data_IF_851054435679
#
_entry.id   IF_851054435679
#
_cell.length_a   1.000
_cell.length_b   1.000
_cell.length_c   1.000
_cell.angle_alpha   90.00
_cell.angle_beta   90.00
_cell.angle_gamma   90.00
#
_symmetry.space_group_name_H-M   'P 1'
#
loop_
_entity.id
_entity.type
_entity.pdbx_description
1 polymer ?
#
# COMPACT_ATOMS: atom_id res chain seq x y z
N UNK A 1 -7.21 -25.38 12.40
CA UNK A 1 -8.37 -24.42 11.31
C UNK A 1 -7.60 -25.17 9.58
N UNK A 2 -8.02 -26.58 8.99
CA UNK A 2 -7.82 -27.03 8.19
C UNK A 2 -8.65 -25.44 6.70
N UNK A 3 -7.99 -25.05 6.44
CA UNK A 3 -8.74 -23.72 5.05
C UNK A 3 -9.55 -24.59 4.47
N UNK A 4 -10.89 -24.74 4.09
CA UNK A 4 -11.83 -25.57 2.84
C UNK A 4 -11.61 -24.36 1.86
N UNK A 5 -10.42 -24.66 1.14
CA UNK A 5 -10.28 -24.18 -0.14
C UNK A 5 -11.45 -24.81 -1.01
N UNK A 6 -12.07 -23.48 -1.25
CA UNK A 6 -13.53 -23.44 -2.69
C UNK A 6 -12.63 -24.25 -3.52
N UNK A 7 -13.77 -24.85 -4.48
CA UNK A 7 -12.77 -24.85 -5.51
C UNK A 7 -12.29 -23.79 -6.44
N UNK A 8 -11.05 -23.13 -7.03
CA UNK A 8 -10.62 -22.10 -7.55
C UNK A 8 -11.89 -21.99 -9.01
N UNK A 9 -12.13 -20.61 -8.75
CA UNK A 9 -13.10 -20.61 -10.16
C UNK A 9 -12.21 -20.98 -11.65
N UNK A 10 -12.98 -21.19 -12.27
CA UNK A 10 -12.35 -21.45 -13.46
C UNK A 10 -12.48 -19.77 -14.35
N UNK A 11 -10.97 -19.53 -14.28
CA UNK A 11 -10.78 -18.54 -14.96
C UNK A 11 -10.17 -18.58 -16.68
N UNK A 12 -10.22 -19.73 -17.38
CA UNK A 12 -9.81 -19.67 -18.29
C UNK A 12 -10.59 -19.45 -19.39
N UNK A 13 -12.01 -19.26 -19.47
CA UNK A 13 -13.17 -18.66 -20.48
C UNK A 13 -12.70 -17.21 -20.87
N UNK A 14 -12.26 -16.70 -19.57
CA UNK A 14 -12.06 -14.93 -19.45
C UNK A 14 -10.93 -14.97 -19.93
N UNK A 15 -9.40 -16.08 -19.83
CA UNK A 15 -8.13 -15.62 -20.36
C UNK A 15 -8.21 -15.97 -21.84
N UNK A 16 -9.20 -17.00 -22.14
CA UNK A 16 -9.43 -17.37 -23.84
C UNK A 16 -10.09 -16.42 -24.45
N UNK A 17 -11.00 -15.71 -24.26
CA UNK A 17 -12.15 -14.72 -24.36
C UNK A 17 -11.48 -13.20 -24.48
N UNK A 18 -10.28 -13.55 -23.97
CA UNK A 18 -9.08 -12.44 -23.34
C UNK A 18 -9.61 -10.96 -22.99
N UNK A 19 -10.70 -11.29 -22.08
CA UNK A 19 -11.09 -10.55 -20.73
C UNK A 19 -9.82 -10.35 -19.75
N UNK A 20 -9.32 -11.61 -19.48
CA UNK A 20 -8.21 -11.45 -18.38
C UNK A 20 -6.73 -11.78 -18.95
N UNK A 21 -5.86 -11.59 -18.40
CA UNK A 21 -4.57 -11.72 -19.19
C UNK A 21 -3.79 -12.54 -17.64
N UNK A 22 -3.28 -13.57 -18.04
CA UNK A 22 -2.05 -14.46 -16.95
C UNK A 22 -0.75 -13.72 -16.69
N UNK A 23 0.10 -13.21 -15.96
CA UNK A 23 1.04 -12.92 -15.93
C UNK A 23 2.29 -14.18 -14.94
N UNK A 24 3.01 -14.79 -15.60
CA UNK A 24 4.06 -15.39 -14.58
C UNK A 24 4.94 -14.35 -13.98
N UNK A 25 4.73 -14.73 -12.65
CA UNK A 25 5.48 -13.63 -12.13
C UNK A 25 6.23 -15.03 -10.50
N UNK A 26 7.29 -13.70 -9.92
CA UNK A 26 7.67 -14.16 -8.89
C UNK A 26 7.01 -14.39 -7.55
N UNK A 27 5.69 -13.89 -7.82
CA UNK A 27 4.24 -14.25 -6.53
C UNK A 27 3.56 -15.38 -7.27
N UNK A 28 4.03 -16.36 -8.26
CA UNK A 28 3.19 -17.19 -8.91
C UNK A 28 2.49 -16.81 -10.38
N UNK A 29 0.98 -17.12 -11.15
CA UNK A 29 0.58 -16.75 -12.03
C UNK A 29 -0.21 -15.75 -11.11
N UNK A 30 -0.33 -14.78 -12.25
CA UNK A 30 -1.36 -13.60 -11.32
C UNK A 30 -1.83 -13.07 -12.57
N UNK A 31 -3.21 -12.79 -12.49
CA UNK A 31 -4.50 -12.24 -13.45
C UNK A 31 -4.78 -10.86 -13.46
N UNK A 32 -4.36 -10.45 -14.53
CA UNK A 32 -4.94 -8.88 -14.74
C UNK A 32 -5.88 -8.43 -15.76
N UNK A 33 -6.77 -8.01 -15.30
CA UNK A 33 -7.43 -6.88 -16.93
C UNK A 33 -6.84 -6.72 -18.11
N UNK A 34 -7.52 -7.72 -19.02
CA UNK A 34 -6.74 -6.84 -20.66
C UNK A 34 -7.46 -6.08 -21.08
N UNK A 35 -7.27 -5.49 -21.77
CA UNK A 35 -7.88 -4.01 -22.74
C UNK A 35 -9.42 -4.36 -23.06
N UNK A 36 -9.39 -5.40 -23.32
CA UNK A 36 -10.91 -6.59 -23.68
C UNK A 36 -11.70 -6.44 -22.36
N UNK A 37 -11.32 -6.65 -21.66
CA UNK A 37 -12.29 -6.69 -20.04
C UNK A 37 -12.32 -5.14 -18.99
N UNK A 38 -11.24 -4.68 -19.61
CA UNK A 38 -11.27 -2.97 -19.35
C UNK A 38 -12.46 -2.46 -19.55
N UNK A 39 -12.69 -2.26 -20.97
CA UNK A 39 -13.40 -1.64 -21.82
C UNK A 39 -15.19 -2.47 -21.85
N UNK A 40 -15.28 -3.35 -21.83
CA UNK A 40 -16.39 -4.54 -21.10
C UNK A 40 -16.78 -3.90 -19.65
N UNK A 41 -15.95 -3.82 -18.54
CA UNK A 41 -16.25 -3.17 -17.58
C UNK A 41 -16.70 -1.84 -16.75
N UNK A 42 -16.01 -1.14 -18.17
CA UNK A 42 -16.03 0.59 -18.11
C UNK A 42 -17.72 0.73 -18.99
N UNK A 43 -17.88 -0.42 -20.07
CA UNK A 43 -19.14 0.22 -20.68
C UNK A 43 -20.50 -0.34 -19.98
N UNK A 44 -20.23 -1.34 -18.94
CA UNK A 44 -21.05 -1.91 -18.38
C UNK A 44 -21.28 -1.02 -16.90
N UNK A 45 -20.74 0.15 -17.17
CA UNK A 45 -20.91 1.37 -16.00
C UNK A 45 -20.10 1.16 -14.65
N UNK A 46 -19.15 0.09 -14.52
CA UNK A 46 -18.33 -0.41 -13.42
C UNK A 46 -17.42 0.42 -13.61
N UNK A 47 -17.56 0.74 -11.59
CA UNK A 47 -15.75 1.57 -11.59
C UNK A 47 -15.52 1.31 -10.33
N UNK A 48 -14.11 1.02 -10.06
CA UNK A 48 -13.42 1.15 -8.76
C UNK A 48 -14.16 1.95 -7.84
N UNK A 49 -13.98 1.59 -6.54
CA UNK A 49 -14.19 2.23 -5.62
C UNK A 49 -13.74 3.71 -5.57
N UNK A 50 -13.17 4.26 -6.33
CA UNK A 50 -12.46 5.97 -6.67
C UNK A 50 -13.16 6.66 -7.32
N UNK A 51 -14.25 5.77 -7.81
CA UNK A 51 -14.91 6.40 -8.64
C UNK A 51 -14.36 6.61 -10.74
N UNK A 52 -13.28 5.72 -10.47
CA UNK A 52 -12.70 5.46 -11.75
C UNK A 52 -12.50 4.33 -12.46
N UNK A 53 -12.35 4.10 -13.77
CA UNK A 53 -12.56 2.89 -14.54
C UNK A 53 -11.28 2.20 -14.11
N UNK A 54 -11.74 0.83 -14.51
CA UNK A 54 -10.61 0.04 -13.96
C UNK A 54 -9.52 0.03 -14.35
N UNK A 55 -8.52 0.07 -13.59
CA UNK A 55 -7.43 0.44 -14.49
C UNK A 55 -6.51 -0.90 -15.00
N UNK A 56 -6.06 -0.73 -16.02
CA UNK A 56 -5.51 -1.73 -17.25
C UNK A 56 -4.25 -1.99 -16.89
N UNK A 57 -3.56 -3.02 -16.54
CA UNK A 57 -2.20 -3.59 -15.78
C UNK A 57 -1.34 -4.44 -17.06
N UNK A 58 -0.29 -3.61 -17.50
CA UNK A 58 0.61 -4.38 -18.88
C UNK A 58 1.56 -4.58 -18.23
N UNK A 59 2.40 -4.05 -17.43
CA UNK A 59 3.68 -4.80 -16.95
C UNK A 59 3.35 -6.03 -15.73
N UNK A 60 4.38 -6.75 -16.14
CA UNK A 60 4.37 -8.34 -15.05
C UNK A 60 4.79 -7.58 -13.60
N UNK A 61 5.59 -6.62 -13.21
CA UNK A 61 6.20 -6.02 -12.59
C UNK A 61 4.56 -5.24 -11.46
N UNK A 62 4.18 -4.58 -12.45
CA UNK A 62 3.15 -3.70 -11.82
C UNK A 62 1.84 -5.09 -11.16
N UNK A 63 1.59 -5.74 -12.36
CA UNK A 63 0.44 -6.67 -11.70
C UNK A 63 0.99 -7.46 -10.38
N UNK A 64 2.36 -8.58 -10.47
CA UNK A 64 2.80 -8.45 -9.24
C UNK A 64 2.60 -7.98 -7.68
N UNK A 65 3.06 -6.53 -8.10
CA UNK A 65 3.04 -5.75 -6.84
C UNK A 65 1.60 -4.96 -6.34
N UNK A 66 0.29 -5.84 -7.71
CA UNK A 66 -0.98 -5.16 -7.25
C UNK A 66 -1.52 -6.74 -6.21
N UNK A 67 -1.09 -7.74 -6.81
CA UNK A 67 -1.61 -8.77 -6.15
C UNK A 67 -0.99 -8.66 -4.77
N UNK A 68 0.97 -8.49 -4.68
CA UNK A 68 1.16 -8.36 -3.39
C UNK A 68 0.60 -7.75 -2.52
N UNK A 69 0.42 -6.29 -2.68
CA UNK A 69 -0.14 -5.08 -2.29
C UNK A 69 -1.66 -6.13 -1.96
N UNK A 70 -2.74 -6.60 -2.32
CA UNK A 70 -4.00 -7.12 -2.11
C UNK A 70 -4.04 -7.80 -1.03
N UNK A 71 -2.81 -9.01 -1.01
CA UNK A 71 -2.53 -9.57 0.00
C UNK A 71 -2.31 -9.16 1.43
N UNK A 72 -1.07 -8.21 1.46
CA UNK A 72 -0.89 -6.85 2.59
C UNK A 72 -2.52 -6.72 3.06
N UNK A 73 -3.29 -5.48 1.94
CA UNK A 73 -4.19 -5.22 2.39
C UNK A 73 -5.68 -6.00 2.87
N UNK A 74 -5.36 -7.31 2.74
CA UNK A 74 -6.09 -8.56 3.31
C UNK A 74 -5.84 -9.18 4.72
N UNK A 75 -4.49 -9.05 5.08
CA UNK A 75 -4.37 -9.31 6.34
C UNK A 75 -4.73 -8.05 6.94
N UNK A 76 -4.19 -6.82 6.81
CA UNK A 76 -4.80 -5.38 7.42
C UNK A 76 -6.18 -4.95 7.67
N UNK A 77 -6.77 -5.68 6.18
CA UNK A 77 -8.12 -5.53 6.68
C UNK A 77 -9.16 -6.76 7.44
N UNK A 78 -8.24 -7.71 7.73
CA UNK A 78 -8.48 -8.73 8.81
C UNK A 78 -8.34 -8.16 10.13
N UNK A 79 -7.62 -7.14 10.44
CA UNK A 79 -7.32 -6.73 11.69
C UNK A 79 -8.20 -5.18 12.07
N UNK A 80 -8.88 -5.44 10.95
CA UNK A 80 -9.79 -4.14 11.29
C UNK A 80 -9.60 -2.82 10.57
N UNK A 81 -8.64 -2.81 9.59
CA UNK A 81 -8.13 -1.88 8.98
C UNK A 81 -9.14 -1.08 7.96
N UNK A 82 -9.48 0.27 7.44
CA UNK A 82 -9.83 0.49 6.08
C UNK A 82 -9.18 0.99 5.14
N UNK A 83 -9.29 0.78 4.05
CA UNK A 83 -8.48 1.39 3.00
C UNK A 83 -9.65 3.16 2.60
N UNK A 84 -8.96 3.63 3.04
CA UNK A 84 -9.21 5.43 1.96
C UNK A 84 -8.89 5.88 1.13
N UNK A 85 -7.75 5.40 0.44
CA UNK A 85 -7.10 6.07 -0.66
C UNK A 85 -6.05 5.20 -0.98
N UNK A 86 -6.40 4.87 -2.52
CA UNK A 86 -4.28 4.63 -3.47
C UNK A 86 -4.05 5.87 -3.82
N UNK A 87 -2.84 6.02 -3.49
CA UNK A 87 -2.19 7.22 -4.04
C UNK A 87 -1.19 6.31 -5.60
N UNK A 88 -1.65 6.85 -6.62
CA UNK A 88 -0.67 6.52 -7.92
C UNK A 88 0.38 7.88 -8.32
N UNK A 89 1.21 7.23 -8.68
CA UNK A 89 2.97 7.44 -9.15
C UNK A 89 2.15 8.52 -10.67
N UNK A 90 2.63 9.85 -10.42
CA UNK A 90 2.36 10.95 -11.24
C UNK A 90 2.80 10.58 -12.63
N UNK A 91 2.46 11.31 -13.72
CA UNK A 91 3.10 11.03 -14.73
C UNK A 91 4.19 12.22 -14.56
N UNK A 92 5.33 11.64 -15.60
CA UNK A 92 6.16 12.60 -15.89
C UNK A 92 6.37 13.45 -17.24
N UNK A 93 7.08 14.86 -16.86
CA UNK A 93 7.12 15.50 -18.27
C UNK A 93 5.33 16.16 -18.93
N UNK A 94 6.27 15.72 -20.43
CA UNK A 94 5.32 16.07 -21.27
C UNK A 94 3.54 15.25 -21.24
N UNK A 95 4.01 14.11 -20.74
CA UNK A 95 2.96 12.76 -20.53
C UNK A 95 2.22 13.54 -19.42
N UNK A 96 2.69 13.85 -18.19
CA UNK A 96 1.73 15.37 -17.50
C UNK A 96 0.44 16.15 -17.90
N UNK A 97 1.34 16.80 -18.66
CA UNK A 97 0.92 18.37 -19.15
C UNK A 97 -0.10 17.88 -20.07
N UNK A 98 0.16 16.84 -21.03
CA UNK A 98 -0.78 15.90 -22.27
C UNK A 98 -2.31 15.87 -21.42
N UNK A 99 -1.54 15.09 -20.14
CA UNK A 99 -3.19 14.41 -19.76
C UNK A 99 -3.77 15.27 -19.20
N UNK A 100 -3.19 16.28 -18.27
CA UNK A 100 -4.39 17.49 -17.98
C UNK A 100 -4.94 18.12 -18.81
N UNK A 101 -4.05 18.38 -20.20
CA UNK A 101 -5.12 19.44 -20.92
C UNK A 101 -6.01 18.36 -21.60
N UNK A 102 -5.91 17.19 -21.41
CA UNK A 102 -7.12 16.37 -22.16
C UNK A 102 -8.23 15.85 -20.89
N UNK A 103 -8.19 16.63 -19.17
CA UNK A 103 -9.30 16.49 -18.58
C UNK A 103 -8.75 15.52 -18.10
N UNK A 104 -7.75 14.76 -17.83
CA UNK A 104 -6.95 13.23 -16.83
C UNK A 104 -6.35 13.59 -15.91
N UNK A 105 -6.01 12.88 -14.69
CA UNK A 105 -5.53 12.81 -13.71
C UNK A 105 -4.19 13.14 -13.39
N UNK A 106 -3.65 13.08 -14.20
CA UNK A 106 -2.06 13.40 -14.54
C UNK A 106 -1.20 12.13 -13.44
N UNK A 107 -2.14 10.88 -13.54
CA UNK A 107 -1.40 9.68 -13.13
C UNK A 107 -1.36 8.23 -13.85
N UNK A 108 -0.35 7.46 -13.57
CA UNK A 108 -0.32 6.13 -13.89
C UNK A 108 -1.16 5.45 -13.48
N UNK A 109 -1.52 4.09 -13.70
CA UNK A 109 -1.97 2.72 -12.88
C UNK A 109 -1.16 2.35 -11.77
N UNK A 110 0.12 2.95 -11.67
CA UNK A 110 1.01 1.84 -10.53
C UNK A 110 0.54 2.56 -9.17
N UNK A 111 -0.05 2.40 -8.27
CA UNK A 111 -0.21 2.19 -7.16
C UNK A 111 1.17 2.43 -6.34
N UNK A 112 1.96 4.22 -5.79
CA UNK A 112 3.06 4.14 -4.74
C UNK A 112 2.79 3.77 -3.60
N UNK A 113 1.41 3.87 -2.82
CA UNK A 113 1.30 3.69 -1.66
C UNK A 113 -0.47 3.60 -0.98
N UNK A 114 -0.31 3.03 -0.42
CA UNK A 114 -2.06 3.19 -0.02
C UNK A 114 -2.43 3.91 1.81
N UNK A 115 -3.22 4.70 1.77
CA UNK A 115 -3.35 4.88 3.05
C UNK A 115 -4.31 4.56 3.20
N UNK A 116 -4.47 4.42 5.15
CA UNK A 116 -5.43 3.31 5.41
C UNK A 116 -5.85 4.33 6.82
N UNK A 117 -6.81 4.03 7.17
CA UNK A 117 -7.47 4.67 8.51
C UNK A 117 -7.30 3.13 9.41
N UNK A 118 -6.91 3.20 10.79
CA UNK A 118 -6.57 2.67 11.87
C UNK A 118 -8.01 2.05 12.08
N UNK A 119 -7.86 0.70 13.28
CA UNK A 119 -8.90 0.33 13.61
C UNK A 119 -9.65 0.88 14.49
N UNK A 120 -11.12 1.00 15.08
CA UNK A 120 -11.68 1.93 16.13
C UNK A 120 -10.77 1.82 17.51
N UNK A 121 -10.41 0.83 18.13
CA UNK A 121 -9.76 0.58 19.30
C UNK A 121 -8.41 1.39 19.40
N UNK A 122 -7.80 1.31 17.81
CA UNK A 122 -6.30 1.91 17.83
C UNK A 122 -6.57 3.09 17.46
N UNK A 123 -7.56 3.87 17.01
CA UNK A 123 -7.57 5.40 17.20
C UNK A 123 -8.56 5.78 18.65
N UNK A 124 -8.86 5.15 19.44
CA UNK A 124 -9.44 5.50 20.39
C UNK A 124 -8.85 5.23 21.36
N UNK A 125 -7.47 4.88 21.29
CA UNK A 125 -6.13 5.28 22.23
C UNK A 125 -5.22 6.17 21.46
N UNK A 126 -4.82 6.08 20.69
CA UNK A 126 -4.14 7.11 20.00
C UNK A 126 -5.04 8.85 20.38
N UNK A 127 -6.50 9.02 20.40
CA UNK A 127 -7.28 9.78 20.93
C UNK A 127 -7.16 9.72 22.83
N UNK A 128 -6.92 9.07 23.24
CA UNK A 128 -6.83 9.05 24.96
C UNK A 128 -5.16 9.48 24.93
N UNK A 129 -4.01 8.63 24.43
CA UNK A 129 -2.65 9.01 24.22
C UNK A 129 -2.81 10.53 24.38
N UNK A 130 -3.39 11.04 23.44
CA UNK A 130 -2.67 12.90 23.26
C UNK A 130 -3.52 14.02 23.66
N UNK A 131 -4.40 13.37 24.77
CA UNK A 131 -5.13 14.71 26.21
C UNK A 131 -5.62 15.45 25.58
N UNK A 132 -5.17 16.00 24.00
CA UNK A 132 -6.17 17.26 23.36
C UNK A 132 -6.95 17.02 22.24
N UNK A 133 -8.43 16.69 22.55
CA UNK A 133 -9.23 16.69 21.63
C UNK A 133 -9.28 16.43 20.12
N UNK A 134 -7.93 15.74 19.97
CA UNK A 134 -7.82 15.59 18.24
C UNK A 134 -8.68 13.64 17.97
N UNK A 135 -9.87 13.45 17.51
CA UNK A 135 -10.57 12.45 17.31
C UNK A 135 -9.77 12.14 15.94
N UNK A 136 -9.62 10.87 15.90
CA UNK A 136 -9.82 10.34 14.12
C UNK A 136 -10.32 10.95 13.32
N UNK A 137 -10.49 12.02 12.71
CA UNK A 137 -11.78 12.43 11.84
C UNK A 137 -11.07 11.40 10.26
N UNK A 138 -12.56 11.28 9.10
CA UNK A 138 -12.31 11.05 7.96
C UNK A 138 -10.92 11.75 7.27
N UNK A 139 -10.42 11.32 6.61
CA UNK A 139 -9.19 11.62 5.95
C UNK A 139 -9.74 13.10 4.96
N UNK A 140 -9.01 13.97 4.97
CA UNK A 140 -9.04 15.44 4.38
C UNK A 140 -8.03 14.96 3.20
N UNK A 141 -8.89 15.93 2.26
CA UNK A 141 -8.59 16.16 1.03
C UNK A 141 -7.89 17.74 0.75
N UNK A 142 -7.03 18.14 -0.01
CA UNK A 142 -6.09 19.34 -0.61
C UNK A 142 -6.46 18.78 -1.93
N UNK A 143 -6.40 20.43 -3.06
CA UNK A 143 -6.29 20.50 -4.34
C UNK A 143 -5.02 19.40 -5.12
N UNK A 144 -4.43 18.96 -3.69
CA UNK A 144 -2.86 18.35 -4.02
C UNK A 144 -3.13 16.83 -4.08
N UNK A 145 -3.99 16.73 -3.08
CA UNK A 145 -4.24 15.02 -2.70
C UNK A 145 -5.07 15.15 -1.14
N UNK A 146 -4.89 13.66 -0.74
CA UNK A 146 -4.88 13.33 0.40
C UNK A 146 -4.06 13.93 1.57
N UNK A 147 -4.55 14.52 2.94
CA UNK A 147 -3.48 14.91 3.55
C UNK A 147 -3.01 13.97 4.19
N UNK A 148 -1.82 13.88 3.92
CA UNK A 148 -0.74 12.28 4.48
C UNK A 148 -0.37 12.01 5.57
N UNK A 149 -0.31 13.54 6.41
CA UNK A 149 -0.18 12.99 7.75
C UNK A 149 -1.29 13.08 9.03
N UNK A 150 -2.03 12.66 8.64
CA UNK A 150 -2.95 13.13 9.15
C UNK A 150 -3.50 11.86 10.38
N UNK A 151 -4.11 12.31 11.74
CA UNK A 151 -3.93 11.29 12.67
C UNK A 151 -4.63 10.23 12.53
N UNK A 152 -4.05 8.56 12.79
CA UNK A 152 -5.01 7.81 12.49
C UNK A 152 -4.94 7.47 11.07
N UNK A 153 -4.34 8.02 9.97
CA UNK A 153 -3.84 7.78 8.65
C UNK A 153 -2.50 6.85 8.32
N UNK A 154 -2.23 5.60 9.01
CA UNK A 154 -1.08 5.32 8.39
C UNK A 154 -0.57 4.98 7.12
N UNK A 155 0.52 4.97 6.56
CA UNK A 155 0.78 4.90 5.04
C UNK A 155 1.48 3.46 5.24
N UNK A 156 0.71 2.37 3.82
CA UNK A 156 1.04 1.03 3.49
C UNK A 156 2.26 1.11 2.43
N UNK A 157 3.10 0.81 2.42
CA UNK A 157 3.80 0.38 0.56
C UNK A 157 4.25 -1.12 0.97
N UNK A 158 3.57 -1.74 -0.66
CA UNK A 158 4.02 -3.05 -0.69
C UNK A 158 4.07 -2.91 -2.63
N UNK A 159 5.92 -3.57 -2.37
CA UNK A 159 6.02 -4.18 -3.60
C UNK A 159 6.88 -5.00 -3.65
N UNK A 160 6.69 -6.06 -4.65
CA UNK A 160 7.77 -7.38 -4.30
C UNK A 160 8.59 -7.49 -5.83
N UNK A 161 8.17 -6.67 -6.86
CA UNK A 161 9.02 -6.29 -7.61
C UNK A 161 10.32 -6.35 -7.44
N UNK A 162 11.29 -6.82 -8.22
CA UNK A 162 12.86 -6.71 -7.88
C UNK A 162 13.06 -7.43 -6.71
N UNK A 163 12.64 -8.14 -5.90
CA UNK A 163 12.61 -8.28 -4.59
C UNK A 163 12.14 -7.85 -3.51
N UNK A 164 11.25 -6.97 -3.72
CA UNK A 164 10.84 -5.94 -2.56
C UNK A 164 11.47 -4.68 -1.98
N UNK A 165 11.08 -4.24 -0.72
CA UNK A 165 11.88 -3.04 -0.17
C UNK A 165 13.04 -3.66 0.24
N UNK A 166 13.99 -2.81 -0.46
CA UNK A 166 15.42 -2.92 -0.07
C UNK A 166 15.69 -1.90 1.55
N UNK A 167 16.50 -2.91 1.66
CA UNK A 167 17.20 -1.73 2.94
C UNK A 167 17.15 0.00 2.83
N UNK A 168 17.58 0.18 1.79
CA UNK A 168 18.34 1.55 1.44
C UNK A 168 16.79 2.40 0.95
N UNK A 169 15.56 1.47 0.29
CA UNK A 169 14.52 2.00 0.20
C UNK A 169 13.44 1.89 1.77
N UNK A 170 13.90 1.36 2.35
CA UNK A 170 13.44 1.22 4.13
C UNK A 170 14.02 2.61 4.72
N UNK A 171 15.10 2.89 4.62
CA UNK A 171 15.95 3.88 5.10
C UNK A 171 15.06 5.22 4.25
N UNK A 172 14.92 5.42 2.86
CA UNK A 172 14.41 6.75 2.05
C UNK A 172 12.97 6.39 2.71
N UNK A 173 12.62 5.84 2.94
CA UNK A 173 10.93 5.69 3.49
C UNK A 173 11.01 6.39 4.87
N UNK A 174 11.70 5.81 5.15
CA UNK A 174 11.84 6.43 7.34
C UNK A 174 12.37 7.83 6.65
N UNK A 175 13.26 7.96 6.36
CA UNK A 175 13.69 9.63 6.54
C UNK A 175 12.47 10.88 5.80
N UNK A 176 11.84 10.03 5.06
CA UNK A 176 10.56 10.56 4.48
C UNK A 176 9.77 10.97 5.37
N UNK A 177 9.58 9.59 6.31
CA UNK A 177 8.35 9.77 7.58
C UNK A 177 8.62 10.41 8.86
N UNK A 178 9.69 10.29 9.46
CA UNK A 178 10.00 9.75 10.29
C UNK A 178 9.18 11.24 11.30
N UNK A 179 8.86 12.51 10.40
CA UNK A 179 7.79 13.36 11.14
C UNK A 179 7.00 13.26 11.24
N UNK A 180 6.05 12.24 9.99
CA UNK A 180 5.19 12.01 9.94
C UNK A 180 4.47 11.19 10.98
N UNK A 181 5.03 10.11 10.97
CA UNK A 181 4.99 9.29 12.39
C UNK A 181 4.40 9.98 13.28
N UNK A 182 4.97 11.08 13.48
CA UNK A 182 4.76 11.99 15.27
C UNK A 182 3.53 12.61 14.77
N UNK A 183 2.79 13.12 13.55
CA UNK A 183 2.05 13.45 13.23
C UNK A 183 0.57 12.26 13.50
N UNK A 184 0.66 11.80 12.61
CA UNK A 184 0.09 10.49 12.41
C UNK A 184 -0.53 9.90 13.58
N UNK A 185 0.83 9.34 14.40
CA UNK A 185 0.53 8.31 15.59
C UNK A 185 0.22 6.99 15.32
N UNK A 186 1.45 6.31 14.70
CA UNK A 186 1.31 4.90 14.14
C UNK A 186 2.60 4.63 13.41
N UNK A 187 3.04 3.41 13.12
CA UNK A 187 3.77 2.63 12.72
C UNK A 187 3.82 3.02 11.21
N UNK A 188 4.81 3.35 10.31
CA UNK A 188 5.25 3.36 8.62
C UNK A 188 4.44 1.29 8.74
N UNK A 189 3.77 1.24 7.83
CA UNK A 189 3.04 -0.33 7.39
C UNK A 189 4.45 -0.73 6.27
N UNK A 190 5.33 -1.84 6.37
CA UNK A 190 5.66 -2.28 5.34
C UNK A 190 5.42 -3.75 5.10
N UNK A 191 4.86 -4.06 4.07
CA UNK A 191 4.87 -5.53 3.37
C UNK A 191 6.39 -5.83 2.96
N UNK A 192 6.30 -7.18 3.41
CA UNK A 192 7.62 -7.72 3.44
C UNK A 192 7.59 -9.37 3.29
N UNK A 193 8.66 -10.13 2.38
CA UNK A 193 8.44 -11.40 1.98
C UNK A 193 8.97 -12.32 3.33
N UNK A 194 9.74 -11.46 3.66
CA UNK A 194 10.75 -12.37 4.44
C UNK A 194 11.30 -11.21 6.13
N UNK A 195 10.35 -11.21 6.68
CA UNK A 195 10.88 -10.44 7.72
C UNK A 195 12.08 -10.18 8.49
N UNK A 196 12.88 -11.44 8.11
CA UNK A 196 14.33 -11.49 9.29
C UNK A 196 15.33 -10.89 8.21
N UNK A 197 15.34 -11.00 7.06
CA UNK A 197 16.12 -10.08 6.27
C UNK A 197 16.12 -8.41 6.35
N UNK A 198 15.24 -7.92 6.81
CA UNK A 198 15.15 -6.70 7.52
C UNK A 198 14.89 -6.41 8.72
N UNK A 199 14.79 -7.12 9.83
CA UNK A 199 15.01 -7.69 11.25
C UNK A 199 16.11 -6.14 11.75
N UNK A 200 16.86 -7.10 10.98
CA UNK A 200 18.15 -6.60 11.36
C UNK A 200 18.31 -4.95 11.39
N UNK A 201 18.06 -4.17 10.12
CA UNK A 201 17.79 -3.25 9.66
C UNK A 201 17.12 -2.16 10.31
N UNK A 202 15.88 -2.65 10.73
CA UNK A 202 14.88 -2.23 11.40
C UNK A 202 14.80 -1.58 13.20
N UNK A 203 16.05 -3.10 13.94
CA UNK A 203 16.48 -2.32 15.03
C UNK A 203 17.94 -1.66 15.10
N UNK A 204 18.88 -1.44 13.51
CA UNK A 204 19.38 -0.39 13.60
C UNK A 204 18.64 1.18 13.67
N UNK A 205 17.71 0.70 12.91
CA UNK A 205 16.38 2.31 12.78
C UNK A 205 16.00 2.66 14.19
N UNK A 206 15.55 1.68 14.87
CA UNK A 206 14.47 1.87 16.05
C UNK A 206 15.75 2.59 17.19
N UNK A 207 16.98 2.48 16.97
CA UNK A 207 18.23 2.69 17.77
C UNK A 207 18.73 3.80 17.33
N UNK A 208 18.79 4.38 16.17
CA UNK A 208 18.92 5.79 15.49
C UNK A 208 17.78 6.75 16.10
N UNK A 209 16.86 6.30 16.17
CA UNK A 209 15.60 7.22 16.80
C UNK A 209 15.45 7.10 17.91
N UNK A 210 15.46 6.25 19.07
CA UNK A 210 15.64 6.35 20.78
C UNK A 210 17.07 7.30 21.17
N UNK A 211 17.74 7.44 20.12
CA UNK A 211 19.18 8.15 20.60
C UNK A 211 18.66 9.82 20.07
N UNK A 212 17.95 9.85 19.38
CA UNK A 212 17.70 10.96 18.59
C UNK A 212 16.64 12.08 19.41
N UNK A 213 15.17 11.06 19.85
CA UNK A 213 13.97 11.27 21.07
C UNK A 213 14.50 11.46 22.18
N UNK A 214 15.46 10.93 22.72
CA UNK A 214 16.31 11.34 23.89
C UNK A 214 16.46 12.79 23.84
N UNK A 215 17.07 13.20 23.06
CA UNK A 215 16.83 15.22 23.41
C UNK A 215 15.39 15.94 22.88
N UNK A 216 14.48 15.27 22.47
CA UNK A 216 13.03 15.93 22.17
C UNK A 216 12.23 15.24 22.92
N UNK A 217 11.85 15.48 24.46
CA UNK A 217 10.92 14.80 25.52
C UNK A 217 9.64 15.11 24.99
N UNK A 218 9.29 16.24 23.97
CA UNK A 218 7.68 16.03 23.49
C UNK A 218 7.12 15.13 23.18
N UNK A 219 7.81 14.07 22.68
CA UNK A 219 7.52 12.91 21.44
C UNK A 219 7.67 11.62 21.64
N UNK A 220 7.49 11.16 22.83
CA UNK A 220 7.62 9.46 22.64
C UNK A 220 6.54 8.74 22.05
N UNK A 221 6.66 8.52 21.00
CA UNK A 221 5.95 7.55 20.50
C UNK A 221 5.75 6.39 20.98
N UNK A 222 4.73 6.15 21.48
CA UNK A 222 4.22 4.67 21.94
C UNK A 222 4.32 3.89 20.82
N UNK A 223 4.93 3.81 19.60
CA UNK A 223 4.47 3.01 18.47
C UNK A 223 6.07 2.35 18.04
N UNK A 224 6.01 1.14 17.48
CA UNK A 224 7.68 1.12 16.77
C UNK A 224 7.51 2.05 15.50
N UNK A 225 8.88 2.13 15.06
CA UNK A 225 9.01 2.99 13.93
C UNK A 225 8.26 2.58 12.44
N UNK A 226 8.40 1.27 12.89
CA UNK A 226 7.69 0.33 11.31
C UNK A 226 7.23 -0.74 11.76
N UNK A 227 6.03 -0.89 11.35
CA UNK A 227 5.59 -2.33 11.16
C UNK A 227 5.23 -2.93 10.16
N UNK A 228 6.42 -4.43 10.25
CA UNK A 228 6.13 -5.25 9.34
C UNK A 228 4.75 -6.19 8.92
N UNK A 229 4.35 -6.05 7.83
CA UNK A 229 3.27 -7.31 7.46
C UNK A 229 4.33 -7.80 6.33
N UNK A 230 4.06 -9.30 7.20
CA UNK A 230 4.67 -10.41 6.35
C UNK A 230 3.96 -10.95 5.33
N UNK A 231 4.19 -11.26 4.35
CA UNK A 231 3.31 -12.02 3.18
C UNK A 231 4.15 -12.78 2.42
N UNK A 232 4.22 -13.73 2.81
CA UNK A 232 4.56 -15.26 2.12
C UNK A 232 4.60 -14.90 0.64
N UNK A 233 5.89 -15.66 -0.08
CA UNK A 233 5.35 -15.78 -1.50
C UNK A 233 6.32 -17.13 -1.95
N UNK A 234 5.10 -17.33 -2.66
CA UNK A 234 4.89 -19.12 -2.70
C UNK A 234 6.45 -19.90 -3.62
N UNK A 235 6.86 -20.89 -3.04
CA UNK A 235 8.12 -21.29 -3.57
C UNK A 235 9.72 -20.81 -2.83
N UNK A 236 10.04 -20.19 -1.90
CA UNK A 236 10.85 -19.97 -1.49
C UNK A 236 11.93 -19.30 -2.11
N UNK A 237 11.70 -18.69 -2.62
CA UNK A 237 12.64 -17.92 -3.97
C UNK A 237 13.48 -16.55 -3.21
N UNK A 238 14.51 -17.41 -2.73
CA UNK A 238 15.28 -16.17 -2.16
C UNK A 238 15.94 -14.86 -3.07
N UNK A 239 14.87 -13.79 -2.88
CA UNK A 239 15.59 -12.89 -3.53
C UNK A 239 16.86 -12.10 -3.41
N UNK A 240 17.42 -12.49 -4.50
CA UNK A 240 18.70 -12.27 -4.68
C UNK A 240 19.44 -10.68 -4.71
#
# INVERSE_FOLDING_TARGET
>A
MQATHSPRPNWYPLIEGQYLREYQTIYGPTLALASKGQRHLTAAGLLTPSGLPFPCLTGPATVVNRAYRNDALRILLNEGYTVDVHEYQMLGGDRYIKSIKAGKTGTTNVIVRTVLQVPTDVAGRIALDHHHRCHVTPLEFTPEGPVTNQLGHPLLYATISGGGISPAGIRALYHRHRLDIGHWHHPLLLAVPNPREVATYLRSLERERTLSETHLERWKVGFPLVRLIHVPVPGGVRCG
#
